data_IF_549405742769
#
_entry.id   IF_549405742769
#
_cell.length_a   1.000
_cell.length_b   1.000
_cell.length_c   1.000
_cell.angle_alpha   90.00
_cell.angle_beta   90.00
_cell.angle_gamma   90.00
#
_symmetry.space_group_name_H-M   'P 1'
#
loop_
_entity.id
_entity.type
_entity.pdbx_description
1 polymer ?
#
# COMPACT_ATOMS: atom_id res chain seq x y z
N UNK A 1 -13.67 -21.28 -9.33
CA UNK A 1 -12.98 -20.44 -8.01
C UNK A 1 -12.69 -21.63 -7.17
N UNK A 2 -11.87 -21.24 -6.55
CA UNK A 2 -11.70 -21.88 -5.20
C UNK A 2 -12.09 -21.20 -3.81
N UNK A 3 -11.75 -21.62 -2.87
CA UNK A 3 -12.31 -21.03 -1.95
C UNK A 3 -11.41 -19.57 -1.59
N UNK A 4 -12.30 -18.25 -1.57
CA UNK A 4 -11.15 -17.17 -1.51
C UNK A 4 -10.67 -17.33 0.10
N UNK A 5 -9.16 -17.62 -0.03
CA UNK A 5 -8.15 -17.37 1.40
C UNK A 5 -7.06 -16.74 1.15
N UNK A 6 -6.49 -16.22 2.03
CA UNK A 6 -5.38 -15.73 2.28
C UNK A 6 -4.07 -16.35 2.37
N UNK A 7 -4.31 -16.84 0.82
CA UNK A 7 -2.70 -17.74 0.43
C UNK A 7 -2.09 -16.85 -0.64
N UNK A 8 -0.46 -16.54 -0.86
CA UNK A 8 -0.26 -16.57 -1.89
C UNK A 8 -0.63 -16.70 -3.37
N UNK A 9 -0.89 -17.72 -2.95
CA UNK A 9 -1.55 -19.04 -4.23
C UNK A 9 -2.68 -18.37 -4.56
N UNK A 10 -3.73 -17.85 -3.94
CA UNK A 10 -5.35 -17.28 -4.24
C UNK A 10 -4.41 -15.64 -4.69
N UNK A 11 -3.29 -14.73 -3.73
CA UNK A 11 -3.19 -13.60 -4.18
C UNK A 11 -2.62 -13.91 -5.81
N UNK A 12 -2.17 -14.65 -6.34
CA UNK A 12 -1.32 -14.84 -7.70
C UNK A 12 -2.86 -15.04 -8.58
N UNK A 13 -3.69 -15.60 -8.41
CA UNK A 13 -4.45 -15.82 -9.24
C UNK A 13 -5.66 -14.55 -8.87
N UNK A 14 -5.86 -13.95 -8.51
CA UNK A 14 -6.29 -12.66 -8.23
C UNK A 14 -5.44 -11.38 -9.23
N UNK A 15 -4.61 -11.50 -9.34
CA UNK A 15 -3.66 -10.35 -10.03
C UNK A 15 -3.71 -11.01 -11.28
N UNK A 16 -3.14 -12.49 -12.03
CA UNK A 16 -3.50 -12.96 -13.16
C UNK A 16 -5.07 -12.99 -14.09
N UNK A 17 -5.69 -13.29 -13.31
CA UNK A 17 -7.20 -12.84 -13.28
C UNK A 17 -7.16 -11.38 -13.83
N UNK A 18 -6.95 -10.01 -13.17
CA UNK A 18 -7.16 -9.13 -13.17
C UNK A 18 -6.49 -8.84 -14.77
N UNK A 19 -5.27 -9.18 -15.20
CA UNK A 19 -4.38 -9.07 -15.90
C UNK A 19 -5.11 -9.50 -17.36
N UNK A 20 -5.54 -10.78 -16.97
CA UNK A 20 -6.70 -11.45 -18.45
C UNK A 20 -7.47 -10.67 -18.35
N UNK A 21 -8.20 -10.04 -17.62
CA UNK A 21 -9.56 -9.18 -17.78
C UNK A 21 -9.18 -7.53 -18.38
N UNK A 22 -8.14 -7.50 -18.39
CA UNK A 22 -7.29 -6.31 -19.22
C UNK A 22 -7.54 -4.99 -18.58
N UNK A 23 -7.24 -5.25 -17.20
CA UNK A 23 -6.80 -4.06 -15.99
C UNK A 23 -5.47 -3.69 -16.03
N UNK A 24 -5.04 -2.68 -16.66
CA UNK A 24 -3.85 -2.02 -16.35
C UNK A 24 -3.29 -1.63 -14.56
N UNK A 25 -2.25 -2.23 -14.23
CA UNK A 25 -1.83 -1.93 -12.79
C UNK A 25 -0.69 -0.56 -13.20
N UNK A 26 -1.12 0.07 -11.68
CA UNK A 26 -0.04 1.47 -11.67
C UNK A 26 -0.18 1.83 -10.21
N UNK A 27 1.25 2.61 -10.05
CA UNK A 27 1.57 3.02 -8.86
C UNK A 27 0.66 4.03 -8.67
N UNK A 28 0.78 4.98 -6.74
CA UNK A 28 0.15 5.74 -6.66
C UNK A 28 0.60 7.16 -7.77
N UNK A 29 2.24 7.03 -7.78
CA UNK A 29 2.38 7.77 -8.54
C UNK A 29 2.32 8.12 -10.31
N UNK A 30 2.15 7.08 -10.15
CA UNK A 30 1.47 6.89 -12.56
C UNK A 30 0.66 6.80 -12.71
N UNK A 31 -0.50 6.53 -11.69
CA UNK A 31 -2.01 6.41 -11.93
C UNK A 31 -2.43 7.22 -12.87
N UNK A 32 -2.17 8.60 -13.33
CA UNK A 32 -2.46 9.43 -13.82
C UNK A 32 -2.45 8.94 -15.51
N UNK A 33 -1.17 8.37 -15.60
CA UNK A 33 -0.31 7.73 -16.83
C UNK A 33 -1.43 6.44 -17.87
N UNK A 34 -2.26 6.02 -16.66
CA UNK A 34 -2.87 4.53 -17.34
C UNK A 34 -4.13 5.09 -18.23
N UNK A 35 -4.21 4.78 -19.32
CA UNK A 35 -5.11 4.82 -20.92
C UNK A 35 -5.85 3.84 -20.85
N UNK A 36 -5.64 2.52 -20.19
CA UNK A 36 -6.48 1.48 -20.42
C UNK A 36 -7.91 2.15 -19.75
N UNK A 37 -9.47 1.53 -20.11
CA UNK A 37 -10.43 1.69 -19.25
C UNK A 37 -10.71 1.14 -18.17
N UNK A 38 -9.90 0.17 -17.97
CA UNK A 38 -9.86 -0.74 -16.50
C UNK A 38 -8.70 -0.16 -15.93
N UNK A 39 -8.01 -0.01 -14.52
CA UNK A 39 -6.96 0.69 -13.87
C UNK A 39 -7.58 -0.31 -12.42
N UNK A 40 -6.09 -1.20 -12.33
CA UNK A 40 -5.94 -1.26 -10.23
C UNK A 40 -5.05 -0.49 -9.68
N UNK A 41 -5.06 -0.02 -9.20
CA UNK A 41 -4.20 0.46 -7.99
C UNK A 41 -4.05 -0.54 -6.82
N UNK A 42 -2.68 -1.26 -6.94
CA UNK A 42 -2.63 -2.19 -5.53
C UNK A 42 -1.79 -0.79 -4.81
N UNK A 43 -2.09 -1.53 -3.75
CA UNK A 43 -1.43 -0.72 -2.29
C UNK A 43 -1.33 -1.55 -1.32
N UNK A 44 -0.04 -1.83 -0.54
CA UNK A 44 0.34 -2.07 0.77
C UNK A 44 0.67 -1.66 1.70
N UNK A 45 0.40 -1.90 2.83
CA UNK A 45 0.49 -1.10 3.94
C UNK A 45 1.57 -1.78 5.13
N UNK A 46 2.72 -1.78 5.11
CA UNK A 46 4.24 -2.20 5.58
C UNK A 46 3.48 -2.02 7.09
N UNK A 47 3.03 -2.64 7.87
CA UNK A 47 2.64 -1.93 9.39
C UNK A 47 3.53 -3.13 10.25
N UNK A 48 3.75 -4.21 9.44
CA UNK A 48 4.47 -5.65 11.02
C UNK A 48 5.73 -5.56 9.98
N UNK A 49 5.36 -6.52 9.01
CA UNK A 49 6.40 -7.07 8.40
C UNK A 49 7.18 -6.80 6.99
N UNK A 50 7.98 -6.16 6.96
CA UNK A 50 8.69 -6.29 5.44
C UNK A 50 8.71 -7.84 4.59
N UNK A 51 9.14 -8.92 5.11
CA UNK A 51 9.22 -9.96 4.66
C UNK A 51 7.83 -10.65 4.27
N UNK A 52 7.37 -10.33 4.32
CA UNK A 52 5.71 -10.65 3.78
C UNK A 52 5.29 -9.79 2.91
N UNK A 53 5.52 -8.43 2.85
CA UNK A 53 5.06 -7.38 1.78
C UNK A 53 6.13 -7.58 0.77
N UNK A 54 7.17 -8.07 0.78
CA UNK A 54 7.98 -8.62 -0.40
C UNK A 54 7.77 -9.57 -0.79
N UNK A 55 7.36 -10.87 -0.37
CA UNK A 55 6.78 -11.64 -0.78
C UNK A 55 5.82 -11.12 -2.11
N UNK A 56 4.98 -10.52 -1.75
CA UNK A 56 4.28 -9.35 -2.63
C UNK A 56 4.91 -9.14 -3.65
N UNK A 57 5.58 -8.00 -3.72
CA UNK A 57 6.71 -7.72 -4.46
C UNK A 57 6.99 -8.62 -5.40
N UNK A 58 8.00 -9.48 -5.15
CA UNK A 58 7.93 -10.32 -6.00
C UNK A 58 7.35 -11.45 -6.92
N UNK A 59 5.79 -11.71 -6.46
CA UNK A 59 5.26 -12.12 -7.39
C UNK A 59 4.51 -10.85 -8.18
N UNK A 60 4.25 -10.31 -7.78
CA UNK A 60 3.78 -8.84 -8.72
C UNK A 60 5.16 -8.53 -10.08
N UNK A 61 5.79 -8.54 -9.67
CA UNK A 61 7.03 -8.38 -10.69
C UNK A 61 7.45 -9.45 -11.11
N UNK A 62 7.38 -10.95 -10.90
CA UNK A 62 6.90 -11.68 -12.07
C UNK A 62 5.98 -11.59 -12.97
N UNK A 63 4.75 -10.98 -12.44
CA UNK A 63 3.63 -10.75 -13.38
C UNK A 63 3.63 -8.99 -14.29
N UNK A 64 4.59 -8.60 -14.16
CA UNK A 64 5.37 -7.61 -14.61
C UNK A 64 3.98 -5.98 -14.19
N UNK A 65 3.64 -6.17 -12.50
CA UNK A 65 3.18 -5.34 -11.96
C UNK A 65 3.57 -4.55 -11.06
N UNK A 66 3.58 -3.42 -11.11
CA UNK A 66 3.91 -2.08 -10.39
C UNK A 66 3.05 -2.36 -9.37
N UNK A 67 3.22 -1.67 -8.16
CA UNK A 67 2.36 -1.62 -6.99
C UNK A 67 2.79 -0.59 -5.99
N UNK A 68 2.05 0.09 -5.37
CA UNK A 68 2.69 0.77 -3.93
C UNK A 68 3.07 0.10 -2.82
N UNK A 69 3.77 0.75 -1.87
CA UNK A 69 4.30 0.06 -0.38
C UNK A 69 4.67 1.08 0.32
N UNK A 70 3.37 1.49 1.21
CA UNK A 70 3.76 2.68 2.31
C UNK A 70 4.33 1.79 3.26
N UNK A 71 5.54 2.64 3.66
CA UNK A 71 6.25 2.37 4.95
C UNK A 71 6.12 3.38 5.93
N UNK A 72 5.87 2.62 7.12
CA UNK A 72 5.96 3.12 8.57
C UNK A 72 7.28 3.60 8.86
N UNK A 73 7.62 4.81 9.55
CA UNK A 73 8.67 4.83 10.15
C UNK A 73 8.78 4.73 11.13
N UNK A 74 7.78 4.77 12.27
CA UNK A 74 7.64 4.35 13.55
C UNK A 74 7.01 2.93 13.87
N UNK A 75 7.10 2.32 12.61
CA UNK A 75 6.81 0.83 12.65
C UNK A 75 7.75 -0.17 14.36
N UNK A 76 6.82 -0.52 14.67
CA UNK A 76 6.87 -1.89 16.50
C UNK A 76 7.85 -2.13 15.88
N UNK A 77 7.25 -3.18 14.78
CA UNK A 77 8.73 -4.85 14.25
C UNK A 77 9.76 -4.39 13.31
N UNK A 78 9.90 -3.33 13.13
CA UNK A 78 11.16 -3.24 12.18
C UNK A 78 11.79 -1.90 12.24
N UNK A 79 12.92 -1.59 11.89
CA UNK A 79 13.31 -0.57 11.72
C UNK A 79 14.23 -0.16 10.36
N UNK A 80 13.64 1.27 9.68
CA UNK A 80 13.54 1.19 8.45
C UNK A 80 15.38 1.35 8.11
N UNK A 81 15.83 1.77 9.13
CA UNK A 81 17.67 2.37 8.94
C UNK A 81 18.43 0.99 9.55
N UNK A 82 18.08 -0.06 10.35
CA UNK A 82 18.30 -1.40 10.06
C UNK A 82 18.85 -1.97 8.65
N UNK A 83 20.51 -2.77 9.02
CA UNK A 83 20.68 -2.82 7.74
C UNK A 83 20.26 -3.57 6.54
N UNK A 84 19.17 -5.01 6.86
CA UNK A 84 18.53 -6.05 6.41
C UNK A 84 17.60 -5.64 5.63
N UNK A 85 16.70 -4.50 7.25
CA UNK A 85 15.57 -3.77 6.45
C UNK A 85 16.06 -2.55 5.11
N UNK A 86 16.77 -1.73 5.56
CA UNK A 86 17.03 -1.24 4.72
C UNK A 86 17.33 -1.47 3.11
N UNK A 87 18.05 -2.95 3.03
CA UNK A 87 18.54 -3.69 2.00
C UNK A 87 17.14 -3.80 1.50
N UNK A 88 16.05 -4.38 2.33
CA UNK A 88 14.40 -5.10 1.68
C UNK A 88 14.44 -3.63 1.15
N UNK A 89 14.13 -2.59 1.57
CA UNK A 89 13.79 -1.15 0.89
C UNK A 89 14.08 -0.96 -0.23
N UNK A 90 15.29 -1.28 -0.42
CA UNK A 90 16.09 -1.22 -1.52
C UNK A 90 15.59 -2.42 -2.82
N UNK A 91 15.10 -3.43 -2.51
CA UNK A 91 14.57 -4.15 -3.01
C UNK A 91 13.47 -4.22 -3.57
N UNK A 92 12.53 -3.46 -3.00
CA UNK A 92 11.08 -3.27 -3.08
C UNK A 92 11.27 -2.19 -4.75
N UNK A 93 12.13 -1.18 -4.76
CA UNK A 93 12.81 -0.25 -6.09
C UNK A 93 13.33 -0.74 -7.17
N UNK A 94 14.14 -1.85 -6.78
CA UNK A 94 14.71 -2.67 -7.73
C UNK A 94 13.67 -3.79 -8.62
N UNK A 95 12.67 -4.17 -7.74
CA UNK A 95 11.53 -4.83 -7.96
C UNK A 95 10.28 -4.16 -9.18
N UNK A 96 10.74 -2.46 -8.80
CA UNK A 96 9.99 -1.28 -10.17
C UNK A 96 8.56 -1.26 -9.10
N UNK A 97 8.64 -1.23 -7.82
CA UNK A 97 7.77 -0.50 -7.21
C UNK A 97 8.00 0.56 -6.92
N UNK A 98 6.62 1.78 -6.13
CA UNK A 98 6.64 2.62 -5.29
C UNK A 98 6.89 2.28 -3.89
N UNK A 99 7.87 3.25 -3.22
CA UNK A 99 7.79 3.10 -2.04
C UNK A 99 6.98 4.66 -1.43
N UNK A 100 5.67 4.77 -0.42
CA UNK A 100 5.51 6.07 -0.31
C UNK A 100 5.35 5.73 1.32
N UNK A 101 4.96 7.47 1.78
CA UNK A 101 4.63 7.30 3.69
C UNK A 101 3.62 6.37 3.68
N UNK A 102 3.79 5.71 4.96
CA UNK A 102 2.48 5.54 5.94
C UNK A 102 2.42 6.16 7.29
N UNK A 103 2.07 7.45 7.17
CA UNK A 103 1.92 8.51 8.22
C UNK A 103 1.43 8.48 9.47
N UNK A 104 1.35 8.43 10.48
CA UNK A 104 0.75 8.22 11.80
C UNK A 104 0.41 9.38 12.30
N UNK A 105 -0.93 9.89 11.35
CA UNK A 105 -1.88 11.06 12.16
C UNK A 105 -2.50 10.90 13.37
N UNK A 106 -2.02 11.65 14.58
CA UNK A 106 -2.26 11.31 15.76
C UNK A 106 -1.53 11.08 16.57
N UNK A 107 -0.70 10.31 16.25
CA UNK A 107 0.87 9.96 17.25
C UNK A 107 1.17 11.42 17.76
N UNK A 108 1.40 12.15 16.88
CA UNK A 108 2.31 13.13 17.78
C UNK A 108 1.63 14.08 18.99
N UNK A 109 0.44 14.02 18.53
CA UNK A 109 -0.75 14.32 19.51
C UNK A 109 0.04 13.28 20.96
N UNK A 110 -0.04 12.54 20.89
CA UNK A 110 0.14 11.68 22.02
C UNK A 110 1.84 11.83 22.56
N UNK A 111 2.57 12.32 21.81
CA UNK A 111 3.85 12.73 22.49
C UNK A 111 3.77 14.37 22.77
N UNK A 112 2.86 15.28 22.28
CA UNK A 112 3.23 16.42 22.31
C UNK A 112 3.63 17.34 21.69
N UNK A 113 4.18 16.87 20.17
CA UNK A 113 4.29 17.02 19.04
C UNK A 113 3.36 17.81 17.84
N UNK A 114 3.85 18.43 17.20
CA UNK A 114 2.46 19.01 16.14
C UNK A 114 2.98 18.14 15.00
N UNK A 115 1.45 17.55 14.55
CA UNK A 115 1.13 16.30 13.41
C UNK A 115 1.58 17.06 12.11
N UNK A 116 1.73 17.88 11.65
CA UNK A 116 2.22 18.49 10.24
C UNK A 116 3.53 18.27 10.62
N UNK A 117 4.42 18.99 11.54
CA UNK A 117 5.58 18.48 11.75
C UNK A 117 6.12 17.52 11.67
N UNK A 118 5.54 16.45 12.27
CA UNK A 118 6.03 15.27 12.58
C UNK A 118 6.05 14.77 11.39
N UNK A 119 4.84 14.77 10.60
CA UNK A 119 4.52 14.15 9.06
C UNK A 119 5.51 14.27 8.55
N UNK A 120 5.85 15.65 8.13
CA UNK A 120 7.02 16.36 7.65
C UNK A 120 8.46 15.61 7.90
N UNK A 121 8.88 15.26 9.28
CA UNK A 121 10.17 14.56 9.45
C UNK A 121 9.98 13.55 9.12
N UNK A 122 9.14 12.21 9.00
CA UNK A 122 8.57 11.44 8.68
C UNK A 122 9.45 11.28 7.20
N UNK A 123 8.84 11.78 6.65
CA UNK A 123 9.15 12.07 5.38
C UNK A 123 10.10 12.75 4.61
N UNK A 124 11.05 13.17 5.78
CA UNK A 124 12.34 13.65 5.63
C UNK A 124 12.99 11.91 5.62
N UNK A 125 12.60 11.54 6.52
CA UNK A 125 13.62 10.64 7.05
C UNK A 125 13.70 9.61 6.06
N UNK A 126 12.65 9.14 5.35
CA UNK A 126 12.06 7.85 4.46
C UNK A 126 12.79 8.51 3.13
N UNK A 127 12.38 9.77 2.93
CA UNK A 127 13.54 10.63 1.90
C UNK A 127 15.39 10.18 1.93
N UNK A 128 15.58 10.23 3.22
CA UNK A 128 16.87 10.10 3.40
C UNK A 128 17.34 8.56 3.41
N UNK A 129 16.43 7.47 3.07
CA UNK A 129 16.00 6.33 3.68
C UNK A 129 16.54 5.77 2.12
N UNK A 130 15.67 6.50 1.51
CA UNK A 130 15.35 5.85 -0.43
C UNK A 130 16.57 6.62 -1.13
N UNK A 131 16.64 7.61 -0.83
CA UNK A 131 17.51 8.53 -1.69
C UNK A 131 16.63 9.73 -2.80
N UNK A 132 15.78 9.54 -2.91
CA UNK A 132 14.86 10.00 -3.89
C UNK A 132 13.53 10.55 -3.43
N UNK A 133 12.70 11.75 -4.02
CA UNK A 133 11.11 12.15 -3.42
C UNK A 133 10.53 11.36 -3.27
N UNK A 134 9.43 10.97 -2.02
CA UNK A 134 8.82 10.24 -1.65
C UNK A 134 7.02 11.21 -2.18
N UNK A 135 6.48 11.14 -2.80
CA UNK A 135 5.43 11.68 -3.71
C UNK A 135 4.25 11.30 -3.34
N UNK A 136 4.08 10.22 -2.49
CA UNK A 136 2.70 9.58 -2.25
C UNK A 136 2.85 9.00 -0.48
N UNK A 137 1.52 9.09 -0.17
CA UNK A 137 1.50 8.71 1.60
C UNK A 137 -0.13 8.50 1.95
N UNK A 138 -0.12 7.51 2.86
CA UNK A 138 -1.15 6.28 3.39
C UNK A 138 -1.49 7.30 5.09
N UNK A 139 -2.30 7.59 5.68
CA UNK A 139 -2.67 7.55 6.71
C UNK A 139 -2.74 6.11 7.40
N UNK A 140 -2.02 5.80 8.82
CA UNK A 140 -2.08 4.72 9.41
C UNK A 140 -3.46 4.89 9.85
N UNK A 141 -4.32 3.93 10.08
CA UNK A 141 -5.55 3.72 11.08
C UNK A 141 -6.49 5.51 10.70
N UNK A 142 -6.61 5.48 9.85
CA UNK A 142 -7.09 6.93 9.59
C UNK A 142 -8.88 7.26 10.18
N UNK A 143 -9.12 5.49 10.59
CA UNK A 143 -10.38 6.03 11.20
C UNK A 143 -10.91 6.12 12.74
N UNK A 144 -9.35 6.26 13.57
CA UNK A 144 -8.94 6.41 14.53
C UNK A 144 -8.56 7.65 14.89
N UNK A 145 -7.57 8.56 14.02
CA UNK A 145 -6.35 9.23 14.41
C UNK A 145 -6.64 10.33 13.20
N UNK A 146 -7.56 10.50 12.50
CA UNK A 146 -8.31 11.04 11.39
C UNK A 146 -7.49 11.22 10.05
N UNK A 147 -7.44 12.42 9.14
CA UNK A 147 -6.95 12.58 8.36
C UNK A 147 -6.42 13.92 8.40
N UNK A 148 -4.85 14.17 8.46
CA UNK A 148 -4.10 15.12 8.20
C UNK A 148 -4.38 15.81 7.18
N UNK A 149 -3.27 14.82 6.31
CA UNK A 149 -3.79 15.20 4.81
C UNK A 149 -4.83 15.15 3.71
N UNK A 150 -4.96 16.08 3.04
CA UNK A 150 -6.49 15.95 2.30
C UNK A 150 -5.84 16.87 0.97
N UNK A 151 -5.98 16.31 -0.12
CA UNK A 151 -6.11 16.81 -1.83
C UNK A 151 -5.68 18.30 -2.09
N UNK A 152 -6.37 18.84 -0.79
CA UNK A 152 -6.17 20.34 -0.68
C UNK A 152 -4.63 20.66 -0.30
N UNK A 153 -3.82 19.98 0.59
CA UNK A 153 -2.52 20.48 1.60
C UNK A 153 -1.66 19.36 1.34
N UNK A 154 -1.89 18.45 0.10
CA UNK A 154 -1.20 17.46 -0.11
C UNK A 154 0.65 18.35 -0.51
N UNK A 155 0.67 19.46 -0.99
CA UNK A 155 1.49 19.96 -1.69
C UNK A 155 2.44 20.72 -0.82
N UNK A 156 1.64 20.80 0.84
CA UNK A 156 2.58 21.68 1.82
C UNK A 156 3.13 20.76 2.46
N UNK A 157 2.86 19.22 2.01
CA UNK A 157 3.80 18.01 2.69
C UNK A 157 4.95 17.77 1.60
N UNK A 158 4.62 18.41 0.37
CA UNK A 158 5.95 17.96 -0.55
C UNK A 158 5.44 16.58 -1.03
N UNK A 159 3.89 16.16 -0.77
CA UNK A 159 3.36 14.97 -1.70
C UNK A 159 2.39 15.20 -2.42
N UNK A 160 2.23 14.54 -3.77
CA UNK A 160 1.31 14.77 -4.50
C UNK A 160 -0.08 13.72 -4.50
N UNK A 161 0.16 12.90 -3.59
CA UNK A 161 -0.69 12.20 -3.35
C UNK A 161 -1.27 12.05 -2.08
N UNK A 162 -2.35 11.16 -1.65
CA UNK A 162 -3.00 10.87 -0.29
C UNK A 162 -4.08 9.51 -0.64
N UNK A 163 -3.48 8.48 0.04
CA UNK A 163 -4.67 7.36 -0.72
C UNK A 163 -5.88 7.62 0.07
N UNK A 164 -6.35 7.91 1.21
CA UNK A 164 -7.74 8.03 1.38
C UNK A 164 -8.56 9.93 0.86
N UNK A 165 -7.78 10.36 -0.22
CA UNK A 165 -8.35 11.52 -0.64
C UNK A 165 -9.87 11.26 -1.33
N UNK A 166 -10.90 12.02 -1.68
CA UNK A 166 -11.77 11.84 -2.35
C UNK A 166 -11.62 11.43 -4.10
N UNK A 167 -10.26 11.73 -4.62
CA UNK A 167 -9.61 10.84 -5.55
C UNK A 167 -9.52 9.51 -5.73
N UNK A 168 -9.07 8.97 -4.77
CA UNK A 168 -9.38 7.61 -4.78
C UNK A 168 -10.50 6.53 -3.82
N UNK A 169 -10.96 7.52 -3.11
CA UNK A 169 -11.88 6.56 -2.40
C UNK A 169 -13.71 6.53 -3.38
N UNK A 170 -13.82 7.68 -4.31
CA UNK A 170 -14.70 7.89 -4.60
C UNK A 170 -14.45 7.80 -5.76
N UNK A 171 -13.26 7.95 -6.87
CA UNK A 171 -12.78 7.61 -7.85
C UNK A 171 -12.72 6.06 -8.11
N UNK A 172 -12.35 5.52 -7.03
CA UNK A 172 -12.45 3.97 -7.61
C UNK A 172 -13.18 2.91 -6.62
N UNK A 173 -13.44 2.29 -7.16
CA UNK A 173 -13.93 0.90 -6.11
C UNK A 173 -13.19 0.67 -4.85
N UNK A 174 -12.73 0.85 -3.61
CA UNK A 174 -11.67 0.51 -2.62
C UNK A 174 -12.43 -0.70 -2.12
N UNK A 175 -11.65 -1.39 -1.75
CA UNK A 175 -11.53 -2.50 -1.09
C UNK A 175 -10.45 -3.23 -0.28
N UNK A 176 -10.48 -3.45 1.00
CA UNK A 176 -9.48 -3.72 1.78
C UNK A 176 -9.77 -4.89 2.60
N UNK A 177 -8.34 -5.69 2.84
CA UNK A 177 -8.34 -6.89 3.93
C UNK A 177 -8.12 -6.32 5.44
N UNK A 178 -8.37 -5.38 5.77
CA UNK A 178 -8.62 -5.02 6.95
C UNK A 178 -8.77 -5.70 8.21
N UNK A 179 -7.90 -6.16 9.29
CA UNK A 179 -8.53 -7.07 9.65
C UNK A 179 -9.06 -8.72 9.70
N UNK A 180 -7.54 -8.65 8.67
CA UNK A 180 -7.45 -10.31 8.42
C UNK A 180 -9.39 -10.81 7.40
N UNK A 181 -9.61 -9.61 6.70
CA UNK A 181 -11.21 -10.06 5.92
C UNK A 181 -11.33 -8.58 4.83
N UNK A 182 -12.01 -9.65 4.24
CA UNK A 182 -12.80 -8.55 2.92
C UNK A 182 -13.92 -8.19 3.36
N UNK A 183 -13.87 -6.98 4.19
CA UNK A 183 -15.83 -6.66 4.43
C UNK A 183 -17.02 -6.63 3.23
N UNK A 184 -16.58 -6.32 2.08
CA UNK A 184 -17.24 -6.25 0.76
C UNK A 184 -16.86 -7.88 -0.32
N UNK A 185 -16.64 -8.55 0.37
CA UNK A 185 -16.13 -9.71 -0.14
C UNK A 185 -14.64 -9.94 -1.02
N UNK A 186 -14.07 -10.84 -1.63
CA UNK A 186 -12.97 -10.92 -1.95
C UNK A 186 -12.84 -10.32 -3.40
N UNK A 187 -11.70 -9.94 -3.44
CA UNK A 187 -11.07 -8.91 -4.85
C UNK A 187 -11.74 -9.74 -6.11
N UNK A 188 -11.33 -11.13 -6.50
CA UNK A 188 -11.83 -11.84 -7.28
C UNK A 188 -13.35 -11.70 -7.87
N UNK A 189 -14.19 -11.39 -6.69
CA UNK A 189 -16.05 -11.39 -6.74
C UNK A 189 -15.86 -9.57 -7.59
N UNK A 190 -15.04 -8.90 -7.26
CA UNK A 190 -15.11 -7.23 -7.60
C UNK A 190 -14.92 -7.28 -9.17
N UNK A 191 -13.92 -8.30 -9.93
CA UNK A 191 -12.91 -7.83 -11.08
C UNK A 191 -14.12 -8.33 -11.77
N UNK A 192 -13.62 -7.09 -13.23
CA UNK A 192 -14.62 -7.23 -14.18
C UNK A 192 -16.44 -6.76 -14.10
N UNK A 193 -16.34 -6.24 -12.66
CA UNK A 193 -17.57 -5.26 -11.92
C UNK A 193 -17.67 -3.79 -12.37
N UNK A 194 -16.50 -3.59 -11.88
CA UNK A 194 -15.84 -2.06 -11.27
C UNK A 194 -14.47 -1.97 -12.65
N UNK A 195 -14.59 -0.71 -13.14
CA UNK A 195 -13.65 -0.19 -14.22
C UNK A 195 -12.46 0.04 -13.46
N UNK A 196 -12.56 0.57 -12.11
CA UNK A 196 -11.10 0.82 -11.60
C UNK A 196 -11.43 0.77 -10.11
N UNK A 197 -10.03 -0.61 -9.92
CA UNK A 197 -10.16 -0.63 -8.32
C UNK A 197 -8.93 0.33 -7.71
N UNK A 198 -8.81 0.26 -6.19
CA UNK A 198 -8.17 0.82 -5.61
C UNK A 198 -7.79 -0.52 -4.35
N UNK A 199 -7.25 -1.35 -4.36
CA UNK A 199 -6.89 -2.47 -3.74
C UNK A 199 -5.62 -2.51 -2.42
N UNK A 200 -6.54 -2.37 -1.32
CA UNK A 200 -5.38 -2.44 -0.24
C UNK A 200 -5.27 -3.87 0.70
N UNK A 201 -4.05 -4.00 0.54
CA UNK A 201 -3.53 -5.43 1.59
C UNK A 201 -2.43 -5.29 2.56
N UNK A 202 -2.51 -6.10 3.31
CA UNK A 202 -1.61 -6.17 4.15
C UNK A 202 -0.90 -7.64 4.55
N UNK A 203 0.77 -7.57 4.30
CA UNK A 203 1.32 -8.82 4.09
C UNK A 203 1.03 -9.50 5.24
N UNK A 204 0.86 -9.18 6.44
CA UNK A 204 0.54 -10.09 8.08
C UNK A 204 -0.66 -11.15 7.69
N UNK A 205 -1.41 -10.96 6.79
CA UNK A 205 -2.34 -11.99 6.97
C UNK A 205 -2.74 -12.91 5.56
N UNK A 206 -1.25 -12.43 4.98
CA UNK A 206 -1.52 -13.41 3.57
C UNK A 206 0.11 -14.56 3.95
N UNK A 207 -0.49 -15.99 3.47
CA UNK A 207 0.75 -17.11 3.94
C UNK A 207 0.82 -17.93 2.80
N UNK A 208 1.41 -18.50 2.66
CA UNK A 208 2.11 -19.66 1.40
C UNK A 208 0.70 -20.99 1.94
N UNK A 209 0.66 -21.49 2.55
CA UNK A 209 -0.46 -22.09 3.39
C UNK A 209 -1.84 -21.92 3.71
N UNK A 210 -1.71 -21.60 4.50
CA UNK A 210 -2.98 -20.92 5.26
C UNK A 210 -2.37 -20.19 6.85
N UNK A 211 -3.18 -18.98 6.71
CA UNK A 211 -2.93 -18.18 8.15
C UNK A 211 -2.76 -19.16 9.49
N UNK A 212 -4.27 -20.08 9.21
CA UNK A 212 -4.53 -21.39 10.63
C UNK A 212 -3.13 -21.82 10.61
N UNK A 213 -1.93 -22.44 9.90
CA UNK A 213 -1.35 -23.12 10.22
C UNK A 213 -0.01 -22.69 10.92
N UNK A 214 -0.08 -21.51 11.18
CA UNK A 214 0.74 -20.73 11.30
C UNK A 214 0.81 -19.85 13.08
N UNK A 215 -0.20 -20.22 13.92
CA UNK A 215 -0.45 -20.70 14.72
C UNK A 215 -0.02 -21.38 15.43
#
# INVERSE_FOLDING_TARGET
MGQCDFTMRHYREILESALEMGYQFSTFADHESVTAPRQFLMRHDIDLSIDNCLAFARVEHELGIASTYFVRVHARLYNPFEFHTYRKLREFERLGHELGLHYEAGYAAAVGEDEAHMVRREKTILEAILDHPVVSAAAHLPGKSGKLITEANATSFGLRYEAYTARFMEGFKYLSDSNGRWREGCVCGHLGKHERLCVLTHGWWWFDISPVENY
#
